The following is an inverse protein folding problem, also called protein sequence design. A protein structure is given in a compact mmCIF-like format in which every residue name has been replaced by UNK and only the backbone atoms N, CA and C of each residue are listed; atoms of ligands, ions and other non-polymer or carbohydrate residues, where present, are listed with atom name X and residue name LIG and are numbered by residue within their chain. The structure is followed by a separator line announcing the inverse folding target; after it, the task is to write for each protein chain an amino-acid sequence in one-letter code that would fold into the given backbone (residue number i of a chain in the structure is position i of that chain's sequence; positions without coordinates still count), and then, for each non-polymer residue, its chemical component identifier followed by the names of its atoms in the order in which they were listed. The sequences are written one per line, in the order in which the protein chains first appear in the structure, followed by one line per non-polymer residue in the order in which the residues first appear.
data_IF_188177664548
#
_entry.id   IF_188177664548
#
_cell.length_a   1.000
_cell.length_b   1.000
_cell.length_c   1.000
_cell.angle_alpha   90.00
_cell.angle_beta   90.00
_cell.angle_gamma   90.00
#
_symmetry.space_group_name_H-M   'P 1'
#
loop_
_entity.id
_entity.type
_entity.pdbx_description
1 polymer ?
#
# COMPACT_ATOMS: atom_id res chain seq x y z
N UNK A 1 -6.39 16.75 11.78
CA UNK A 1 -5.04 17.22 11.38
C UNK A 1 -5.44 18.06 9.66
N UNK A 2 -3.92 18.58 9.17
CA UNK A 2 -3.93 19.46 8.67
C UNK A 2 -4.14 18.57 6.70
N UNK A 3 -5.16 18.94 6.10
CA UNK A 3 -5.43 18.36 4.90
C UNK A 3 -4.17 18.41 3.57
N UNK A 4 -3.59 17.25 3.18
CA UNK A 4 -2.52 17.21 2.36
C UNK A 4 -3.46 17.56 0.89
N UNK A 5 -2.55 18.59 -0.28
CA UNK A 5 -3.33 18.31 -1.61
C UNK A 5 -2.62 18.58 -2.55
N UNK A 6 -1.97 17.14 -3.27
CA UNK A 6 -1.72 16.90 -4.73
C UNK A 6 -2.31 17.44 -6.19
N UNK A 7 -2.18 18.34 -6.96
CA UNK A 7 -2.76 18.04 -8.05
C UNK A 7 -4.27 18.27 -7.88
N UNK A 8 -5.02 19.04 -7.13
CA UNK A 8 -6.09 19.12 -7.20
C UNK A 8 -7.00 18.14 -5.92
N UNK A 9 -6.18 16.95 -5.87
CA UNK A 9 -6.68 15.74 -5.18
C UNK A 9 -6.79 16.18 -3.65
N UNK A 10 -7.35 15.86 -2.46
CA UNK A 10 -7.48 16.20 -1.31
C UNK A 10 -7.27 14.90 -0.51
N UNK A 11 -6.66 14.91 0.79
CA UNK A 11 -6.41 14.01 1.28
C UNK A 11 -6.78 14.52 2.53
N UNK A 12 -7.64 13.97 3.49
CA UNK A 12 -8.16 14.69 4.20
C UNK A 12 -8.39 13.02 5.81
N UNK A 13 -8.20 13.73 7.08
CA UNK A 13 -8.16 12.51 8.54
C UNK A 13 -9.30 12.24 9.18
N UNK A 14 -9.37 11.35 9.91
CA UNK A 14 -10.15 11.35 10.53
C UNK A 14 -11.66 11.87 10.65
N UNK A 15 -12.26 12.62 11.68
CA UNK A 15 -13.59 13.09 11.88
C UNK A 15 -14.06 14.37 10.74
N UNK A 16 -12.52 15.24 10.44
CA UNK A 16 -12.12 16.09 9.82
C UNK A 16 -12.30 15.25 8.35
N UNK A 17 -12.25 14.55 8.20
CA UNK A 17 -11.77 13.38 6.41
C UNK A 17 -13.01 13.29 5.94
N UNK A 18 -14.60 13.14 7.03
CA UNK A 18 -15.36 12.72 6.74
C UNK A 18 -16.31 13.93 6.65
N UNK A 19 -16.16 14.89 7.05
CA UNK A 19 -16.67 16.39 7.42
C UNK A 19 -16.57 17.35 5.96
N UNK A 20 -15.00 17.07 5.81
CA UNK A 20 -14.64 17.73 3.80
C UNK A 20 -15.24 16.59 2.72
N UNK A 21 -15.56 15.36 2.64
CA UNK A 21 -16.21 14.46 1.81
C UNK A 21 -17.82 15.05 1.59
N UNK A 22 -18.48 15.59 3.14
CA UNK A 22 -19.64 16.00 3.55
C UNK A 22 -20.05 17.23 2.92
N UNK A 23 -18.83 18.24 3.10
CA UNK A 23 -18.85 19.27 2.39
C UNK A 23 -18.41 19.60 0.31
N UNK A 24 -17.70 18.35 0.38
CA UNK A 24 -17.80 18.47 -1.18
C UNK A 24 -18.87 18.06 -1.86
N UNK A 25 -20.08 16.79 -1.28
CA UNK A 25 -20.72 16.41 -1.79
C UNK A 25 -21.88 17.54 -1.71
N UNK A 26 -21.83 18.50 -0.80
CA UNK A 26 -22.98 19.46 -0.94
C UNK A 26 -22.43 20.08 -1.70
N UNK A 27 -21.08 20.72 -2.02
CA UNK A 27 -20.67 21.87 -3.25
C UNK A 27 -20.90 21.59 -4.27
N UNK A 28 -21.27 19.89 -4.29
CA UNK A 28 -21.14 19.87 -6.40
C UNK A 28 -22.38 18.97 -6.14
N UNK A 29 -23.47 18.73 -5.23
CA UNK A 29 -24.79 18.04 -5.42
C UNK A 29 -25.35 18.17 -6.60
N UNK A 30 -25.58 19.23 -7.52
CA UNK A 30 -26.45 19.28 -8.41
C UNK A 30 -25.46 19.05 -9.89
N UNK A 31 -23.99 19.15 -9.66
CA UNK A 31 -23.41 18.61 -10.74
C UNK A 31 -22.90 17.38 -10.62
N UNK A 32 -23.56 16.01 -9.93
CA UNK A 32 -23.47 14.87 -10.30
C UNK A 32 -24.93 14.57 -10.47
N UNK A 33 -24.77 14.26 -11.65
CA UNK A 33 -26.21 13.11 -12.10
C UNK A 33 -26.53 11.81 -11.16
N UNK A 34 -25.99 11.57 -10.60
CA UNK A 34 -25.38 10.24 -9.97
C UNK A 34 -24.35 9.79 -9.15
N UNK A 35 -24.48 8.98 -7.72
CA UNK A 35 -24.13 8.40 -6.79
C UNK A 35 -23.13 6.82 -7.35
N UNK A 36 -22.43 6.32 -7.22
CA UNK A 36 -22.36 4.76 -7.26
C UNK A 36 -21.04 5.19 -5.98
N UNK A 37 -21.33 3.43 -5.02
CA UNK A 37 -20.36 3.02 -4.07
C UNK A 37 -19.96 2.18 -4.68
N UNK A 38 -19.11 1.77 -4.82
CA UNK A 38 -18.03 0.69 -5.25
C UNK A 38 -17.51 -0.02 -3.88
N UNK A 39 -17.68 -0.96 -3.35
CA UNK A 39 -17.02 -1.67 -2.74
C UNK A 39 -16.97 -3.11 -2.93
N UNK A 40 -16.50 -3.68 -1.14
CA UNK A 40 -16.48 -5.24 -1.53
C UNK A 40 -17.46 -6.20 -0.73
N UNK A 41 -17.51 -7.13 -0.60
CA UNK A 41 -18.43 -8.04 0.25
C UNK A 41 -18.09 -7.52 1.66
N UNK A 42 -17.05 -7.57 2.28
CA UNK A 42 -16.19 -7.05 3.68
C UNK A 42 -16.86 -5.99 4.07
N UNK A 43 -16.28 -5.20 2.97
CA UNK A 43 -16.49 -3.12 2.73
C UNK A 43 -17.78 -2.96 3.01
N UNK A 44 -18.66 -3.64 2.50
CA UNK A 44 -20.82 -3.42 2.25
C UNK A 44 -20.70 -3.57 3.78
N UNK A 45 -20.60 -5.05 4.62
CA UNK A 45 -20.98 -5.07 5.55
C UNK A 45 -20.33 -4.62 7.17
N UNK A 46 -19.09 -3.74 6.64
CA UNK A 46 -18.25 -3.59 7.80
C UNK A 46 -17.88 -2.00 7.70
N UNK A 47 -17.70 -1.26 6.89
CA UNK A 47 -17.04 0.03 6.61
C UNK A 47 -18.47 1.00 6.03
N UNK A 48 -19.79 0.57 5.14
CA UNK A 48 -20.11 1.49 4.76
C UNK A 48 -21.49 2.22 5.59
N UNK A 49 -21.89 1.23 6.70
CA UNK A 49 -22.34 1.56 7.50
C UNK A 49 -22.04 2.82 8.61
N UNK A 50 -20.53 2.74 8.64
CA UNK A 50 -19.71 4.22 9.33
C UNK A 50 -20.02 5.42 8.37
N UNK A 51 -19.68 4.99 7.09
CA UNK A 51 -19.34 5.73 5.99
C UNK A 51 -21.04 6.84 6.15
N UNK A 52 -21.84 5.67 5.60
CA UNK A 52 -23.16 6.63 5.56
C UNK A 52 -23.93 7.11 6.88
N UNK A 53 -23.40 6.90 8.35
CA UNK A 53 -23.46 7.65 10.01
C UNK A 53 -22.78 9.01 9.62
N UNK A 54 -21.53 9.01 9.25
CA UNK A 54 -20.54 10.19 8.78
C UNK A 54 -21.04 11.07 7.94
N UNK A 55 -21.52 10.82 6.70
CA UNK A 55 -22.02 11.47 5.90
C UNK A 55 -22.86 11.41 5.34
N UNK A 56 -24.22 12.06 6.19
CA UNK A 56 -25.44 12.58 6.00
C UNK A 56 -25.69 13.31 4.62
N UNK A 57 -24.84 13.95 3.83
CA UNK A 57 -25.27 14.07 2.23
C UNK A 57 -25.18 13.11 1.39
N UNK A 58 -24.60 11.90 1.79
CA UNK A 58 -24.57 10.18 1.36
C UNK A 58 -25.87 9.77 0.65
N UNK A 59 -26.95 10.53 -0.05
CA UNK A 59 -28.33 9.60 -0.12
C UNK A 59 -28.44 9.54 -1.31
N UNK A 60 -29.58 8.78 -1.91
CA UNK A 60 -29.51 8.08 -3.11
C UNK A 60 -28.29 7.82 -4.02
N UNK A 61 -27.82 6.98 -3.17
CA UNK A 61 -26.33 6.17 -4.00
C UNK A 61 -27.05 4.94 -4.24
N UNK A 62 -26.33 4.49 -5.31
CA UNK A 62 -26.06 3.06 -5.91
C UNK A 62 -25.07 2.34 -5.29
N UNK A 63 -25.42 0.66 -5.09
CA UNK A 63 -23.82 0.00 -4.64
C UNK A 63 -23.75 -0.79 -5.80
N UNK A 64 -22.39 -1.05 -6.14
CA UNK A 64 -21.21 -2.26 -7.04
C UNK A 64 -20.84 -2.88 -6.39
N UNK A 65 -21.25 -3.65 -5.76
CA UNK A 65 -20.69 -4.80 -4.59
C UNK A 65 -19.84 -6.12 -5.52
N UNK A 66 -18.27 -5.66 -5.18
CA UNK A 66 -17.70 -7.24 -5.95
C UNK A 66 -16.92 -7.97 -4.80
N UNK A 67 -16.89 -9.49 -5.13
CA UNK A 67 -16.10 -10.54 -4.22
C UNK A 67 -14.66 -9.65 -3.70
N UNK A 68 -14.59 -10.07 -2.39
CA UNK A 68 -13.42 -9.46 -1.74
C UNK A 68 -12.42 -10.45 -1.99
N UNK A 69 -10.91 -9.71 -1.77
CA UNK A 69 -9.80 -10.36 -2.49
C UNK A 69 -8.84 -9.94 -3.34
N UNK A 70 -7.79 -10.16 -3.68
CA UNK A 70 -6.67 -9.92 -4.67
C UNK A 70 -6.91 -10.65 -6.05
N UNK A 71 -7.51 -11.74 -6.05
CA UNK A 71 -8.36 -12.09 -7.54
C UNK A 71 -9.07 -11.92 -8.17
N UNK A 72 -10.06 -10.86 -7.34
CA UNK A 72 -10.71 -10.06 -8.30
C UNK A 72 -10.04 -9.13 -8.42
N UNK A 73 -9.06 -8.31 -8.60
CA UNK A 73 -8.57 -7.62 -9.23
C UNK A 73 -7.97 -7.63 -10.57
N UNK A 74 -8.48 -7.53 -11.06
CA UNK A 74 -8.60 -8.17 -13.03
C UNK A 74 -9.84 -7.63 -14.00
N UNK A 75 -9.28 -7.55 -15.40
CA UNK A 75 -10.01 -6.90 -16.56
C UNK A 75 -11.34 -7.51 -16.73
N UNK A 76 -11.18 -8.61 -15.95
CA UNK A 76 -12.84 -9.25 -16.03
C UNK A 76 -13.73 -9.01 -15.01
N UNK A 77 -13.39 -8.23 -13.56
CA UNK A 77 -13.55 -7.68 -12.56
C UNK A 77 -13.92 -6.38 -13.40
N UNK A 78 -13.70 -5.65 -13.77
CA UNK A 78 -13.66 -4.12 -14.53
C UNK A 78 -14.26 -4.08 -15.37
N UNK A 79 -14.44 -5.26 -15.87
CA UNK A 79 -15.61 -5.42 -17.22
C UNK A 79 -16.98 -5.61 -16.62
N UNK A 80 -17.12 -6.34 -15.30
CA UNK A 80 -18.71 -6.60 -14.95
C UNK A 80 -19.04 -5.37 -14.06
N UNK A 81 -17.47 -4.44 -13.77
CA UNK A 81 -18.31 -2.70 -13.30
C UNK A 81 -18.47 -2.15 -14.26
N UNK A 82 -18.05 -1.83 -15.27
CA UNK A 82 -18.45 -1.21 -16.31
C UNK A 82 -19.82 -1.37 -17.05
N UNK A 83 -20.08 -2.75 -17.01
CA UNK A 83 -21.64 -3.50 -17.34
C UNK A 83 -22.57 -2.99 -16.40
N UNK A 84 -22.64 -3.17 -14.98
CA UNK A 84 -22.99 -2.45 -14.02
C UNK A 84 -23.35 -0.88 -14.00
N UNK A 85 -22.25 0.28 -14.08
CA UNK A 85 -22.29 0.84 -14.36
C UNK A 85 -23.09 1.58 -15.62
N UNK A 86 -23.07 0.83 -16.66
CA UNK A 86 -24.23 0.93 -17.63
C UNK A 86 -25.46 0.94 -17.56
N UNK A 87 -25.29 -0.82 -16.80
CA UNK A 87 -27.20 -0.81 -16.48
C UNK A 87 -27.39 0.30 -15.54
N UNK A 88 -26.87 0.58 -14.42
CA UNK A 88 -27.55 1.86 -13.79
C UNK A 88 -27.42 2.85 -14.34
N UNK A 89 -27.52 2.94 -15.86
CA UNK A 89 -27.16 4.45 -16.88
C UNK A 89 -26.25 5.42 -16.28
N UNK A 90 -25.40 5.41 -15.79
CA UNK A 90 -24.08 6.04 -15.14
C UNK A 90 -23.69 7.01 -16.69
N UNK A 91 -23.51 8.57 -16.28
CA UNK A 91 -23.36 9.23 -16.94
C UNK A 91 -22.17 9.96 -16.71
N UNK A 92 -21.14 10.76 -17.63
CA UNK A 92 -19.75 11.89 -17.64
C UNK A 92 -20.42 12.43 -15.87
N UNK A 93 -21.01 12.69 -15.39
CA UNK A 93 -21.44 13.17 -14.17
C UNK A 93 -22.14 12.64 -13.06
N UNK A 94 -21.61 11.38 -13.48
CA UNK A 94 -21.47 10.22 -12.05
C UNK A 94 -20.33 10.66 -11.20
N UNK A 95 -20.75 9.98 -9.92
CA UNK A 95 -19.53 10.30 -9.07
C UNK A 95 -19.64 8.38 -8.66
N UNK A 96 -18.19 8.23 -8.73
CA UNK A 96 -17.56 7.17 -8.21
C UNK A 96 -16.98 7.06 -7.01
N UNK A 97 -17.66 6.37 -5.62
CA UNK A 97 -16.94 6.58 -4.61
C UNK A 97 -16.39 4.57 -4.19
N UNK A 98 -15.22 4.98 -4.11
CA UNK A 98 -14.22 3.37 -3.87
C UNK A 98 -14.43 3.43 -1.93
N UNK A 99 -15.31 2.38 -1.15
CA UNK A 99 -14.81 2.11 -0.66
C UNK A 99 -14.55 0.88 0.01
N UNK A 100 -13.05 0.66 0.27
CA UNK A 100 -12.27 -0.40 0.31
C UNK A 100 -11.08 -0.71 0.66
N UNK A 101 -10.27 -1.53 0.50
CA UNK A 101 -8.86 -1.46 0.55
C UNK A 101 -8.08 -1.60 -0.70
N UNK A 102 -6.98 -1.97 -1.04
CA UNK A 102 -6.13 -1.66 -1.92
C UNK A 102 -6.24 -2.18 -3.58
N UNK A 103 -7.40 -3.30 -3.35
CA UNK A 103 -8.15 -4.08 -4.73
C UNK A 103 -9.32 -2.92 -4.80
N UNK A 104 -10.18 -2.52 -4.16
CA UNK A 104 -11.39 -1.42 -4.25
C UNK A 104 -10.56 -0.11 -4.86
N UNK A 105 -9.80 0.51 -4.08
CA UNK A 105 -8.72 1.71 -4.91
C UNK A 105 -8.30 1.84 -5.86
N UNK A 106 -7.31 0.28 -6.34
CA UNK A 106 -6.67 0.40 -7.43
C UNK A 106 -7.87 0.31 -8.86
N UNK A 107 -8.55 -1.07 -8.55
CA UNK A 107 -9.63 -0.88 -9.64
C UNK A 107 -10.83 -0.27 -9.64
N UNK A 108 -11.44 0.38 -8.70
CA UNK A 108 -12.33 1.41 -8.59
C UNK A 108 -11.47 2.76 -9.35
N UNK A 109 -10.77 3.50 -8.97
CA UNK A 109 -9.59 4.18 -10.21
C UNK A 109 -9.17 4.16 -11.71
N UNK A 110 -9.09 3.04 -11.46
CA UNK A 110 -8.82 2.44 -13.28
C UNK A 110 -10.00 2.16 -13.86
N UNK A 111 -11.38 1.99 -13.09
CA UNK A 111 -12.65 1.98 -14.18
C UNK A 111 -13.49 3.35 -13.97
N UNK A 112 -13.07 3.95 -12.97
CA UNK A 112 -13.75 5.35 -13.40
C UNK A 112 -13.00 6.30 -14.35
N UNK A 113 -11.25 6.09 -14.61
CA UNK A 113 -10.37 6.82 -14.98
C UNK A 113 -10.44 6.30 -16.61
N UNK A 114 -11.15 5.14 -16.88
CA UNK A 114 -11.57 4.25 -18.61
C UNK A 114 -13.51 4.76 -18.80
N UNK A 115 -14.27 4.65 -18.02
CA UNK A 115 -15.67 4.72 -18.48
C UNK A 115 -15.83 6.06 -18.69
N UNK A 116 -16.61 5.97 -19.65
CA UNK A 116 -16.31 7.36 -20.82
C UNK A 116 -15.22 8.18 -20.95
N UNK A 117 -14.45 7.63 -21.06
CA UNK A 117 -12.62 8.40 -20.83
C UNK A 117 -12.83 9.39 -19.35
N UNK A 118 -13.08 9.04 -18.18
CA UNK A 118 -13.03 9.62 -17.37
C UNK A 118 -13.97 10.22 -16.41
N UNK A 119 -14.71 9.21 -15.58
CA UNK A 119 -15.44 9.93 -14.24
C UNK A 119 -15.01 10.49 -13.15
N UNK A 120 -15.38 11.66 -11.82
CA UNK A 120 -14.88 11.73 -11.08
C UNK A 120 -14.74 10.56 -10.26
N UNK A 121 -14.26 10.28 -9.05
CA UNK A 121 -14.44 9.51 -8.46
C UNK A 121 -13.42 10.10 -6.95
N UNK A 122 -13.49 9.56 -5.56
CA UNK A 122 -13.37 9.54 -4.30
C UNK A 122 -13.10 8.18 -3.72
N UNK A 123 -11.61 8.35 -3.19
CA UNK A 123 -11.29 6.84 -2.42
C UNK A 123 -11.48 7.39 -0.87
N UNK A 124 -11.82 6.49 -0.71
CA UNK A 124 -11.95 5.92 1.14
C UNK A 124 -11.31 4.51 1.46
N UNK A 125 -10.53 4.41 1.40
CA UNK A 125 -9.40 3.26 1.97
C UNK A 125 -9.83 2.75 3.38
N UNK A 126 -9.90 1.36 3.46
CA UNK A 126 -10.26 1.46 4.66
C UNK A 126 -9.55 0.12 5.08
N UNK A 127 -8.21 -0.45 4.59
CA UNK A 127 -7.60 -1.43 4.88
C UNK A 127 -5.98 -0.24 5.34
N UNK A 128 -5.39 -0.77 6.40
CA UNK A 128 -4.08 0.15 7.00
C UNK A 128 -3.26 0.10 5.68
N UNK A 129 -3.05 -0.90 4.63
CA UNK A 129 -1.91 -0.55 3.93
C UNK A 129 -2.69 0.32 2.44
N UNK A 130 -4.12 0.47 2.07
CA UNK A 130 -4.51 1.53 1.53
C UNK A 130 -4.22 2.85 1.88
N UNK A 131 -4.89 3.05 3.24
CA UNK A 131 -4.79 4.34 3.93
C UNK A 131 -3.21 4.92 3.86
N UNK A 132 -2.09 3.93 4.23
CA UNK A 132 -0.70 4.31 4.20
C UNK A 132 0.22 4.81 2.68
N UNK A 133 -0.57 3.82 1.49
CA UNK A 133 -0.11 3.48 0.73
C UNK A 133 -0.61 3.48 -0.79
N UNK A 134 -1.75 2.54 -0.91
CA UNK A 134 -2.26 2.32 -2.11
C UNK A 134 -2.94 3.63 -2.60
N UNK A 135 -4.14 4.20 -2.06
CA UNK A 135 -5.24 5.21 -1.64
C UNK A 135 -4.76 6.73 -2.33
N UNK A 136 -2.85 7.22 -1.99
CA UNK A 136 -1.81 8.06 -1.93
C UNK A 136 -1.42 8.09 -3.41
N UNK A 137 -0.95 9.02 -4.28
CA UNK A 137 0.02 8.85 -5.44
C UNK A 137 -0.93 8.46 -6.87
N UNK A 138 -1.90 8.18 -6.95
CA UNK A 138 -2.72 8.09 -7.87
C UNK A 138 -2.40 7.31 -8.90
N UNK A 139 -1.45 6.25 -9.13
CA UNK A 139 -1.76 4.81 -9.35
C UNK A 139 -2.58 4.02 -9.40
N UNK A 140 -3.39 4.13 -9.99
CA UNK A 140 -4.49 2.75 -10.17
C UNK A 140 -4.26 1.76 -11.08
N UNK A 141 -4.46 0.80 -10.98
CA UNK A 141 -4.71 -0.50 -12.24
C UNK A 141 -4.73 -1.78 -11.56
N UNK A 142 -4.34 -2.66 -12.29
CA UNK A 142 -5.15 -3.96 -12.02
C UNK A 142 -3.84 -5.23 -13.06
N UNK A 143 -4.20 -6.36 -12.30
CA UNK A 143 -3.19 -7.98 -12.74
C UNK A 143 -3.46 -8.46 -13.56
N UNK A 144 -2.73 -8.80 -14.30
CA UNK A 144 -2.96 -9.52 -16.00
C UNK A 144 -1.90 -10.77 -16.21
N UNK A 145 -2.20 -11.68 -16.03
CA UNK A 145 -1.85 -13.20 -16.59
C UNK A 145 -0.59 -13.13 -14.86
N UNK A 146 -0.92 -12.91 -13.96
CA UNK A 146 -0.23 -13.46 -12.67
C UNK A 146 0.46 -12.16 -12.46
N UNK A 147 0.45 -11.19 -12.89
CA UNK A 147 1.40 -9.95 -12.65
C UNK A 147 0.92 -8.76 -12.42
N UNK A 148 1.30 -8.73 -10.76
CA UNK A 148 0.06 -7.51 -10.46
C UNK A 148 0.67 -6.37 -11.10
N UNK A 149 -0.21 -5.31 -10.99
CA UNK A 149 -0.53 -4.17 -11.64
C UNK A 149 0.18 -3.95 -12.94
N UNK A 150 0.16 -4.41 -13.51
CA UNK A 150 0.70 -4.38 -15.03
C UNK A 150 -0.15 -3.43 -15.91
N UNK A 151 -1.65 -3.52 -15.75
CA UNK A 151 -2.27 -2.16 -16.51
C UNK A 151 -2.90 -1.19 -16.15
N UNK A 152 -2.45 0.01 -15.54
CA UNK A 152 -2.49 0.77 -14.71
C UNK A 152 -2.54 2.59 -15.34
N UNK A 153 -3.05 3.11 -14.78
CA UNK A 153 -2.81 4.36 -15.06
C UNK A 153 -2.59 5.54 -14.08
N UNK A 154 -2.22 6.45 -13.89
CA UNK A 154 -2.14 7.86 -13.34
C UNK A 154 -3.31 8.67 -12.86
N UNK A 155 -4.26 8.24 -12.44
CA UNK A 155 -5.35 9.40 -12.28
C UNK A 155 -5.81 9.82 -10.99
N UNK A 156 -6.14 10.66 -10.40
CA UNK A 156 -5.74 11.52 -9.14
C UNK A 156 -7.47 11.26 -8.65
N UNK A 157 -8.04 10.79 -7.11
CA UNK A 157 -9.43 11.05 -7.05
C UNK A 157 -9.18 12.86 -6.67
N UNK A 158 -10.43 13.26 -6.18
CA UNK A 158 -11.04 14.46 -5.63
C UNK A 158 -10.71 14.01 -4.82
N UNK A 159 -11.12 13.36 -3.80
CA UNK A 159 -11.36 13.78 -1.79
C UNK A 159 -10.97 12.08 -1.88
N UNK A 160 -9.46 11.71 -0.73
CA UNK A 160 -9.07 10.46 -0.16
C UNK A 160 -9.63 10.86 1.18
N UNK A 161 -10.62 10.26 1.60
CA UNK A 161 -10.85 9.74 3.13
C UNK A 161 -10.53 8.99 3.98
N UNK A 162 -9.25 9.11 4.94
CA UNK A 162 -8.30 8.07 5.89
C UNK A 162 -9.10 8.73 7.25
N UNK A 163 -9.25 7.55 7.82
CA UNK A 163 -9.98 7.01 9.04
C UNK A 163 -9.54 5.80 9.77
N UNK A 164 -9.25 6.11 10.83
CA UNK A 164 -8.43 4.83 11.66
C UNK A 164 -9.77 3.78 12.09
N UNK A 165 -10.71 4.35 12.37
CA UNK A 165 -12.09 3.69 12.67
C UNK A 165 -11.94 2.34 11.88
N UNK A 166 -12.02 2.33 10.65
CA UNK A 166 -12.51 1.50 9.50
C UNK A 166 -10.99 0.29 10.01
N UNK A 167 -10.22 0.32 10.90
CA UNK A 167 -9.43 -0.56 11.14
C UNK A 167 -9.50 -1.32 12.06
N UNK A 168 -11.02 -1.04 13.20
CA UNK A 168 -11.52 -1.48 13.90
C UNK A 168 -11.81 -3.30 13.62
N UNK A 169 -12.34 -3.12 12.44
CA UNK A 169 -12.80 -4.65 11.91
C UNK A 169 -11.54 -5.31 11.19
N UNK A 170 -10.79 -4.30 11.09
CA UNK A 170 -9.68 -5.25 10.05
C UNK A 170 -8.99 -6.87 10.76
N UNK A 171 -8.51 -7.86 9.73
CA UNK A 171 -7.70 -8.44 10.86
C UNK A 171 -6.78 -8.17 11.09
N UNK A 172 -5.62 -8.42 12.20
CA UNK A 172 -4.57 -8.46 12.25
C UNK A 172 -3.05 -8.73 11.51
N UNK A 173 -3.45 -9.94 10.47
CA UNK A 173 -2.50 -9.91 9.37
C UNK A 173 -2.79 -8.37 8.41
N UNK A 174 -3.59 -8.31 8.36
CA UNK A 174 -3.81 -6.91 6.91
C UNK A 174 -3.88 -5.38 7.89
N UNK A 175 -3.46 -5.20 9.25
CA UNK A 175 -2.88 -4.54 10.32
C UNK A 175 -1.59 -4.25 9.79
N UNK A 176 -1.11 -5.93 9.81
CA UNK A 176 0.56 -6.01 9.61
C UNK A 176 0.88 -5.84 8.16
N UNK A 177 -0.01 -5.94 7.24
CA UNK A 177 0.48 -5.81 5.66
C UNK A 177 0.73 -4.08 5.95
N UNK A 178 -0.24 -3.80 6.17
CA UNK A 178 0.13 -1.67 6.39
C UNK A 178 1.28 -1.68 7.03
N UNK A 179 1.37 -1.69 7.74
CA UNK A 179 2.20 -1.59 8.99
C UNK A 179 3.60 -1.78 8.25
N UNK A 180 3.88 -2.56 7.53
CA UNK A 180 5.49 -3.39 6.93
C UNK A 180 5.33 -1.56 6.21
N UNK A 181 4.51 -0.79 5.48
CA UNK A 181 4.66 0.10 4.61
C UNK A 181 5.00 1.45 5.23
N UNK A 182 4.51 1.65 6.85
CA UNK A 182 4.78 2.64 7.57
C UNK A 182 6.12 2.32 8.07
N UNK A 183 6.37 1.44 8.12
CA UNK A 183 8.26 0.80 8.71
C UNK A 183 8.91 1.37 7.70
N UNK A 184 8.91 1.20 6.27
CA UNK A 184 9.25 1.14 5.33
C UNK A 184 9.41 2.98 4.81
N UNK A 185 8.41 3.97 4.86
CA UNK A 185 8.07 5.28 4.89
C UNK A 185 9.53 5.68 6.19
N UNK A 186 9.12 5.40 7.36
CA UNK A 186 10.37 5.72 8.68
C UNK A 186 11.77 5.59 8.24
N UNK A 187 11.96 4.36 7.56
CA UNK A 187 13.45 3.95 7.45
C UNK A 187 14.08 5.31 5.75
N UNK A 188 13.58 4.82 4.83
CA UNK A 188 13.66 5.22 4.02
C UNK A 188 13.27 6.93 4.08
N UNK A 189 12.65 8.28 4.71
CA UNK A 189 12.66 9.40 4.55
C UNK A 189 12.71 9.94 6.65
N UNK A 190 12.77 9.28 7.52
CA UNK A 190 12.30 9.76 8.75
C UNK A 190 12.48 8.84 9.73
N UNK A 191 13.95 9.29 10.42
CA UNK A 191 14.66 8.21 11.67
C UNK A 191 13.28 8.60 12.86
N UNK A 192 12.43 9.42 13.02
CA UNK A 192 11.55 9.72 13.98
C UNK A 192 10.66 9.49 13.75
N UNK A 193 10.11 9.00 12.49
CA UNK A 193 8.97 8.01 12.33
C UNK A 193 9.24 6.84 12.41
N UNK A 194 10.54 6.11 11.89
CA UNK A 194 10.96 5.04 12.38
C UNK A 194 10.99 4.50 14.02
N UNK A 195 11.35 5.50 14.53
CA UNK A 195 11.51 5.38 16.01
C UNK A 195 10.04 5.49 16.77
N UNK A 196 9.42 6.41 16.28
CA UNK A 196 7.55 6.27 16.85
C UNK A 196 7.21 5.07 16.49
N UNK A 197 7.41 4.29 15.45
CA UNK A 197 6.58 3.13 14.78
C UNK A 197 7.28 1.80 15.97
N UNK A 198 8.71 1.94 15.88
CA UNK A 198 9.43 0.99 16.51
C UNK A 198 8.95 1.09 18.45
N UNK A 199 9.04 1.93 18.82
CA UNK A 199 9.20 2.28 20.10
C UNK A 199 7.77 1.86 20.82
N UNK A 200 6.83 2.67 20.10
CA UNK A 200 5.29 2.75 20.38
C UNK A 200 4.13 1.59 21.17
N UNK A 201 4.25 1.81 22.58
CA UNK A 201 3.14 0.61 22.87
C UNK A 201 1.54 1.26 22.89
N UNK A 202 1.14 2.31 22.58
CA UNK A 202 0.19 2.73 22.75
C UNK A 202 -0.57 2.66 21.31
N UNK A 203 -1.56 2.35 20.92
CA UNK A 203 -2.38 0.97 19.59
C UNK A 203 -3.92 2.39 20.03
N UNK A 204 -3.74 3.54 20.68
CA UNK A 204 -5.19 4.05 20.53
C UNK A 204 -5.50 4.83 18.91
N UNK A 205 -7.36 5.12 19.39
CA UNK A 205 -7.31 5.38 17.93
C UNK A 205 -6.68 6.48 17.38
N UNK A 206 -6.28 7.65 18.27
CA UNK A 206 -5.66 9.07 18.50
C UNK A 206 -4.27 8.80 17.99
N UNK A 207 -3.63 8.05 18.74
CA UNK A 207 -2.33 7.89 18.37
C UNK A 207 -2.16 6.91 16.97
N UNK A 208 -2.74 5.94 16.88
CA UNK A 208 -2.62 5.38 15.30
C UNK A 208 -3.10 6.40 14.37
N UNK A 209 -4.18 7.70 14.32
CA UNK A 209 -4.34 8.30 13.24
C UNK A 209 -3.13 9.48 13.27
N UNK A 210 -2.01 9.59 14.12
CA UNK A 210 -1.33 10.52 14.30
C UNK A 210 0.22 9.59 13.20
N UNK A 211 0.17 8.30 13.59
CA UNK A 211 1.12 7.52 13.09
C UNK A 211 0.94 7.42 11.42
N UNK A 212 -0.52 7.30 10.67
CA UNK A 212 -1.09 7.28 9.90
C UNK A 212 -1.01 8.28 9.23
N UNK A 213 -0.92 9.72 9.69
CA UNK A 213 -0.68 10.83 9.34
C UNK A 213 0.70 11.02 9.05
N UNK A 214 1.69 10.70 9.26
CA UNK A 214 2.67 10.63 9.53
C UNK A 214 3.69 10.42 8.04
N UNK A 215 3.02 8.85 8.15
CA UNK A 215 3.35 7.91 6.89
C UNK A 215 3.11 8.58 5.70
N UNK A 216 1.41 8.52 5.53
CA UNK A 216 0.45 9.43 4.86
C UNK A 216 1.72 10.62 4.48
N UNK A 217 1.92 11.74 5.08
CA UNK A 217 2.72 12.97 4.71
C UNK A 217 4.20 12.42 4.23
N UNK A 218 4.75 11.86 4.73
CA UNK A 218 6.22 11.05 4.16
C UNK A 218 5.74 10.59 2.66
N UNK A 219 4.98 9.83 1.98
CA UNK A 219 4.48 9.23 0.82
C UNK A 219 3.98 10.56 -0.13
N UNK A 220 3.39 11.35 0.28
CA UNK A 220 2.85 12.72 0.23
C UNK A 220 3.91 13.56 -0.54
N UNK A 221 5.01 13.88 0.55
CA UNK A 221 6.11 14.68 0.22
C UNK A 221 7.06 13.99 -0.67
N UNK A 222 6.94 12.59 -1.05
CA UNK A 222 7.76 12.24 -1.91
C UNK A 222 7.25 11.99 -3.44
N UNK A 223 5.62 12.04 -3.36
CA UNK A 223 4.94 12.17 -4.53
C UNK A 223 4.69 13.07 -5.02
N UNK A 224 4.73 14.27 -4.42
CA UNK A 224 4.53 15.95 -4.59
C UNK A 224 6.14 15.87 -5.30
N UNK A 225 7.16 15.38 -5.14
CA UNK A 225 8.05 15.55 -5.59
C UNK A 225 8.41 15.03 -7.03
N UNK A 226 7.94 13.87 -7.21
CA UNK A 226 8.51 13.17 -8.38
C UNK A 226 6.92 12.33 -8.53
N UNK A 227 5.96 12.61 -9.10
CA UNK A 227 4.59 12.13 -9.65
C UNK A 227 5.00 11.08 -10.42
N UNK A 228 6.16 11.11 -11.24
CA UNK A 228 5.55 9.77 -12.22
C UNK A 228 6.92 8.85 -11.73
N UNK A 229 7.66 8.43 -11.29
CA UNK A 229 8.60 7.53 -10.55
C UNK A 229 9.80 7.37 -11.25
N UNK A 230 10.16 8.61 -11.64
CA UNK A 230 11.90 9.06 -12.34
C UNK A 230 13.05 8.84 -11.68
N UNK A 231 12.94 9.83 -10.14
CA UNK A 231 14.05 9.54 -9.00
C UNK A 231 13.54 9.00 -7.84
N UNK A 232 13.40 10.34 -7.17
CA UNK A 232 13.06 9.98 -5.96
C UNK A 232 11.93 9.43 -5.25
N UNK A 233 10.53 9.12 -6.47
CA UNK A 233 9.72 8.53 -6.01
C UNK A 233 10.29 6.81 -5.74
N UNK A 234 10.78 6.32 -6.68
CA UNK A 234 11.97 4.80 -6.89
C UNK A 234 11.99 4.52 -5.01
N UNK A 235 12.40 5.75 -4.22
CA UNK A 235 12.72 5.27 -3.03
C UNK A 235 12.04 4.51 -2.29
N UNK A 236 10.72 4.61 -2.32
CA UNK A 236 9.43 3.87 -1.86
C UNK A 236 9.74 2.55 -2.30
N UNK A 237 10.39 1.77 -2.97
CA UNK A 237 10.57 0.51 -3.73
C UNK A 237 11.32 -0.48 -2.80
N UNK A 238 12.48 0.74 -1.49
CA UNK A 238 13.03 -0.11 -0.92
C UNK A 238 12.07 -1.28 -0.01
N UNK A 239 12.59 -2.86 -0.11
CA UNK A 239 12.07 -3.66 0.65
C UNK A 239 11.04 -4.43 -0.24
N UNK A 240 11.32 -3.42 -1.56
CA UNK A 240 10.02 -4.16 -2.66
C UNK A 240 10.77 -5.19 -3.87
N UNK A 241 12.32 -5.11 -4.11
CA UNK A 241 12.64 -5.69 -5.06
C UNK A 241 12.94 -7.13 -4.38
N UNK A 242 13.33 -7.23 -3.25
CA UNK A 242 13.57 -8.86 -2.64
C UNK A 242 11.80 -9.21 -2.09
N UNK A 243 11.19 -8.40 -1.33
CA UNK A 243 9.67 -8.57 -1.52
C UNK A 243 8.76 -9.12 -2.44
N UNK A 244 8.55 -8.38 -3.69
CA UNK A 244 7.65 -9.01 -4.78
C UNK A 244 7.97 -10.52 -5.23
N UNK A 245 9.37 -10.37 -5.06
CA UNK A 245 9.88 -12.03 -5.85
C UNK A 245 9.75 -12.83 -4.51
N UNK A 246 10.12 -12.68 -3.29
CA UNK A 246 9.34 -13.60 -2.13
C UNK A 246 7.29 -13.79 -2.47
N UNK A 247 7.30 -12.70 -2.58
CA UNK A 247 5.57 -12.96 -2.43
C UNK A 247 5.47 -13.85 -3.64
N UNK A 248 5.43 -13.51 -5.18
CA UNK A 248 5.46 -14.34 -6.28
C UNK A 248 5.47 -15.93 -5.82
N UNK A 249 6.56 -16.13 -5.38
CA UNK A 249 6.75 -17.78 -4.71
C UNK A 249 5.97 -17.89 -3.84
N UNK A 250 5.74 -17.57 -2.90
CA UNK A 250 4.69 -17.98 -2.15
C UNK A 250 3.54 -17.85 -2.60
N UNK A 251 2.95 -16.86 -3.14
CA UNK A 251 1.65 -17.09 -4.31
C UNK A 251 1.34 -18.46 -4.41
N UNK A 252 2.33 -19.50 -4.86
CA UNK A 252 2.36 -20.69 -5.84
C UNK A 252 2.63 -21.70 -4.57
N UNK A 253 2.15 -21.34 -3.21
CA UNK A 253 2.55 -22.40 -1.91
C UNK A 253 1.26 -22.55 -1.18
N UNK A 254 0.91 -23.69 -0.29
CA UNK A 254 -0.42 -23.95 0.25
C UNK A 254 -0.27 -22.62 1.47
N UNK A 255 0.71 -21.95 1.57
CA UNK A 255 0.67 -20.70 3.03
C UNK A 255 1.04 -19.25 1.80
N UNK A 256 0.09 -18.89 1.50
CA UNK A 256 0.53 -17.64 0.49
C UNK A 256 0.75 -16.16 1.77
N UNK A 257 1.97 -15.75 1.70
CA UNK A 257 2.33 -14.67 2.25
C UNK A 257 1.35 -13.20 1.77
N UNK A 258 1.05 -12.30 2.80
CA UNK A 258 0.51 -10.87 2.46
C UNK A 258 1.75 -10.32 1.88
N UNK A 259 1.19 -9.20 0.90
CA UNK A 259 2.00 -8.63 0.62
C UNK A 259 3.40 -7.56 1.96
N UNK A 260 2.75 -7.43 2.85
CA UNK A 260 3.27 -6.06 3.98
C UNK A 260 4.09 -7.38 4.57
N UNK A 261 3.69 -8.60 4.71
CA UNK A 261 4.87 -9.85 4.83
C UNK A 261 5.93 -9.84 4.15
N UNK A 262 5.59 -9.83 2.58
CA UNK A 262 6.74 -10.44 2.31
C UNK A 262 7.80 -9.20 1.84
N UNK A 263 7.32 -7.99 1.65
CA UNK A 263 8.15 -6.41 1.73
C UNK A 263 8.87 -6.30 3.22
N UNK A 264 8.64 -6.95 4.49
CA UNK A 264 9.13 -6.91 5.62
C UNK A 264 10.38 -7.80 5.27
N UNK A 265 10.33 -9.04 4.77
CA UNK A 265 10.96 -10.14 4.68
C UNK A 265 12.67 -9.14 3.29
N UNK A 266 11.89 -8.67 2.31
CA UNK A 266 12.37 -7.94 1.44
C UNK A 266 13.38 -6.75 2.09
N UNK A 267 12.84 -6.00 3.00
CA UNK A 267 13.48 -4.88 3.98
C UNK A 267 14.78 -5.43 4.78
N UNK A 268 14.48 -6.35 5.17
CA UNK A 268 15.70 -6.81 6.01
C UNK A 268 16.37 -7.49 5.15
N UNK A 269 16.11 -8.19 3.95
CA UNK A 269 17.49 -8.26 2.91
C UNK A 269 18.22 -7.23 2.39
N UNK A 270 17.23 -6.25 1.82
CA UNK A 270 17.63 -4.87 1.34
C UNK A 270 18.76 -3.92 2.56
N UNK A 271 17.79 -3.92 4.18
CA UNK A 271 19.40 -3.90 4.89
C UNK A 271 20.20 -4.55 5.10
N UNK A 272 20.36 -5.80 4.76
CA UNK A 272 21.62 -5.97 4.95
C UNK A 272 22.76 -5.78 3.80
N UNK A 273 21.85 -5.70 2.90
CA UNK A 273 22.49 -5.29 1.67
C UNK A 273 23.72 -3.66 1.45
N UNK A 274 22.20 -2.75 2.28
CA UNK A 274 22.75 -1.60 2.57
C UNK A 274 23.70 -1.38 3.52
N UNK A 275 23.98 -2.18 4.47
CA UNK A 275 24.81 -2.43 5.44
C UNK A 275 26.77 -2.88 4.35
N UNK A 276 25.84 -3.25 3.50
CA UNK A 276 27.64 -4.20 2.90
C UNK A 276 28.02 -3.33 1.41
N UNK A 277 26.95 -2.38 1.36
CA UNK A 277 27.43 -1.92 -0.28
C UNK A 277 26.73 -0.30 0.06
N UNK A 278 26.48 0.19 0.85
CA UNK A 278 26.28 1.51 1.61
C UNK A 278 26.76 2.16 2.67
N UNK A 279 26.23 3.41 3.40
CA UNK A 279 26.72 3.36 4.65
C UNK A 279 25.60 3.80 6.28
N UNK A 280 24.74 2.59 5.82
CA UNK A 280 24.04 1.96 7.27
C UNK A 280 24.49 0.80 7.98
N UNK A 281 24.50 1.76 9.51
CA UNK A 281 25.43 0.69 10.60
C UNK A 281 24.98 -0.83 10.26
N UNK A 282 26.26 -1.45 10.15
CA UNK A 282 25.92 -2.92 10.19
C UNK A 282 25.38 -3.73 11.33
N UNK A 283 25.23 -2.98 12.20
CA UNK A 283 24.37 -3.60 13.47
C UNK A 283 23.15 -3.13 13.47
N UNK A 284 22.81 -2.85 12.31
CA UNK A 284 20.92 -2.33 12.50
C UNK A 284 20.25 -3.54 11.44
N UNK A 285 21.01 -4.32 10.35
CA UNK A 285 20.30 -5.24 10.41
C UNK A 285 19.73 -6.64 10.79
N UNK A 286 21.02 -7.00 11.40
CA UNK A 286 20.61 -8.24 13.09
C UNK A 286 19.40 -7.52 13.79
N UNK A 287 19.16 -6.66 14.46
CA UNK A 287 18.17 -6.13 15.09
C UNK A 287 16.93 -5.88 14.38
N UNK A 288 17.18 -5.33 13.23
CA UNK A 288 15.38 -5.29 12.52
C UNK A 288 15.04 -6.72 11.80
N UNK A 289 15.98 -7.65 11.53
CA UNK A 289 15.83 -8.88 11.46
C UNK A 289 15.07 -9.31 12.68
N UNK A 290 15.60 -9.37 13.56
CA UNK A 290 14.79 -9.62 14.73
C UNK A 290 13.71 -9.02 14.86
N UNK A 291 13.84 -7.91 15.46
CA UNK A 291 12.22 -7.18 14.95
C UNK A 291 11.18 -7.59 14.18
N UNK A 292 11.45 -7.59 13.18
CA UNK A 292 10.54 -8.36 12.15
C UNK A 292 9.97 -9.48 12.47
N UNK A 293 11.02 -10.59 12.47
CA UNK A 293 10.78 -11.73 12.89
C UNK A 293 9.72 -11.75 14.61
N UNK A 294 9.82 -10.95 15.34
CA UNK A 294 9.08 -11.00 16.18
C UNK A 294 7.95 -10.13 16.34
N UNK A 295 7.42 -9.78 15.37
CA UNK A 295 6.07 -9.24 14.72
C UNK A 295 5.38 -9.67 13.97
N UNK A 296 6.41 -10.16 12.62
CA UNK A 296 5.47 -11.09 11.47
C UNK A 296 5.47 -12.72 11.78
N UNK A 297 6.33 -13.02 12.50
CA UNK A 297 6.47 -14.19 12.77
C UNK A 297 8.03 -15.01 12.14
N UNK A 298 8.51 -15.91 12.01
CA UNK A 298 9.58 -16.84 11.66
C UNK A 298 9.55 -17.75 10.50
N UNK A 299 9.03 -16.82 9.76
CA UNK A 299 8.87 -17.62 8.34
C UNK A 299 10.18 -17.81 7.54
N UNK A 300 9.99 -18.79 7.39
CA UNK A 300 11.65 -19.48 6.34
C UNK A 300 11.67 -19.25 5.00
N UNK A 301 12.43 -18.72 4.15
CA UNK A 301 12.07 -18.76 2.36
C UNK A 301 13.17 -19.86 2.32
N UNK A 302 11.93 -20.77 1.90
CA UNK A 302 13.57 -21.91 1.24
C UNK A 302 14.40 -22.10 0.91
N UNK A 303 16.31 -22.41 1.18
CA UNK A 303 17.13 -22.39 0.37
C UNK A 303 17.28 -22.93 -1.00
N UNK A 304 16.22 -23.86 -1.54
CA UNK A 304 16.19 -24.44 -2.84
C UNK A 304 15.11 -23.56 -3.42
N UNK A 305 14.16 -22.70 -2.92
CA UNK A 305 13.63 -21.46 -3.66
C UNK A 305 14.27 -21.16 -4.49
N UNK A 306 15.04 -19.88 -3.50
CA UNK A 306 16.23 -19.03 -4.07
C UNK A 306 16.85 -18.95 -5.55
N UNK A 307 16.97 -20.08 -6.36
CA UNK A 307 16.87 -19.77 -7.24
C UNK A 307 16.12 -19.39 -8.23
N UNK A 308 14.52 -19.53 -7.53
CA UNK A 308 13.63 -19.09 -8.95
C UNK A 308 13.21 -18.21 -8.25
N UNK A 309 13.31 -17.73 -6.76
CA UNK A 309 13.56 -15.97 -6.19
C UNK A 309 13.97 -15.10 -7.28
N UNK A 310 14.96 -15.36 -7.63
CA UNK A 310 16.11 -14.60 -8.04
C UNK A 310 15.77 -14.46 -9.50
N UNK A 311 15.49 -15.50 -10.24
CA UNK A 311 14.86 -15.56 -11.30
C UNK A 311 13.68 -14.63 -11.71
N UNK A 312 12.73 -14.49 -11.01
CA UNK A 312 11.58 -13.87 -10.49
C UNK A 312 11.98 -12.25 -10.83
N UNK A 313 13.38 -11.60 -10.24
CA UNK A 313 14.05 -10.43 -10.25
C UNK A 313 14.53 -10.30 -11.24
N UNK A 314 14.98 -11.10 -11.85
CA UNK A 314 15.61 -10.85 -13.16
C UNK A 314 14.49 -10.63 -14.21
N UNK A 315 13.64 -10.76 -14.02
CA UNK A 315 12.08 -10.21 -14.91
C UNK A 315 11.62 -9.32 -14.82
N UNK A 316 11.98 -8.53 -13.29
CA UNK A 316 11.21 -7.58 -13.23
C UNK A 316 12.00 -6.22 -14.26
N UNK A 317 11.05 -5.21 -14.74
CA UNK A 317 11.16 -4.55 -15.70
C UNK A 317 12.05 -3.34 -15.64
N UNK A 318 12.48 -3.22 -14.04
CA UNK A 318 13.73 -2.39 -13.63
C UNK A 318 14.72 -2.63 -13.91
N UNK A 319 14.92 -3.74 -14.28
CA UNK A 319 16.74 -4.52 -14.34
C UNK A 319 17.15 -3.93 -15.70
N UNK A 320 18.36 -3.79 -15.60
CA UNK A 320 19.34 -3.54 -16.94
C UNK A 320 20.59 -4.46 -17.58
N UNK A 321 21.03 -4.08 -18.19
CA UNK A 321 22.23 -5.31 -18.77
C UNK A 321 23.30 -5.04 -17.33
N UNK A 322 23.31 -4.20 -16.78
CA UNK A 322 23.65 -3.74 -15.38
C UNK A 322 23.91 -5.12 -14.02
N UNK A 323 22.06 -5.44 -14.15
CA UNK A 323 22.09 -6.50 -12.53
C UNK A 323 20.98 -5.70 -12.23
N UNK A 324 20.78 -6.22 -11.10
CA UNK A 324 18.73 -6.08 -10.35
C UNK A 324 19.23 -5.13 -9.94
N UNK A 325 18.18 -3.96 -10.09
CA UNK A 325 18.16 -2.29 -9.35
C UNK A 325 17.52 -2.48 -8.04
N UNK A 326 18.23 -1.86 -7.47
CA UNK A 326 17.72 -1.96 -5.82
C UNK A 326 17.67 -0.35 -5.05
N UNK A 327 16.69 0.02 -4.30
CA UNK A 327 16.86 1.20 -3.45
C UNK A 327 17.33 0.52 -1.98
N UNK A 328 18.16 1.50 -1.40
CA UNK A 328 19.42 0.91 -0.47
C UNK A 328 19.35 1.85 0.10
N UNK A 329 19.52 1.90 1.71
CA UNK A 329 19.34 2.73 2.90
C UNK A 329 21.25 3.41 2.82
N UNK A 330 21.07 4.37 2.78
CA UNK A 330 22.73 5.23 3.75
C UNK A 330 22.39 4.88 5.01
N UNK A 331 21.35 5.48 5.32
CA UNK A 331 20.81 5.62 7.08
C UNK A 331 19.70 5.77 7.53
N UNK A 332 19.51 5.42 8.55
CA UNK A 332 17.78 5.48 8.74
C UNK A 332 17.35 6.63 8.72
N UNK A 333 16.24 6.57 7.61
CA UNK A 333 15.56 7.78 7.08
C UNK A 333 16.56 8.39 5.99
N UNK A 334 17.46 7.82 5.46
CA UNK A 334 17.98 8.39 4.47
C UNK A 334 17.82 7.18 3.46
N UNK A 335 17.21 6.98 2.00
CA UNK A 335 17.35 6.24 0.97
C UNK A 335 18.35 6.52 -0.27
N UNK A 336 18.97 5.95 -0.83
CA UNK A 336 19.45 6.00 -2.32
C UNK A 336 18.62 4.74 -3.09
N UNK A 337 19.29 5.51 -4.69
CA UNK A 337 18.30 4.97 -5.90
C UNK A 337 19.50 4.16 -6.59
N UNK A 338 19.02 3.39 -7.18
CA UNK A 338 19.79 2.89 -8.41
C UNK A 338 21.08 2.12 -8.28
N UNK A 339 21.00 1.02 -7.56
CA UNK A 339 21.86 0.57 -6.81
C UNK A 339 22.44 -0.89 -7.31
N UNK A 340 22.64 -1.62 -8.74
CA UNK A 340 22.69 -2.85 -9.28
C UNK A 340 23.58 -3.69 -8.95
N UNK A 341 22.81 -4.62 -7.97
CA UNK A 341 23.61 -6.12 -7.51
C UNK A 341 23.98 -7.15 -7.88
N UNK A 342 24.95 -8.43 -7.51
CA UNK A 342 25.11 -9.57 -8.81
C UNK A 342 24.13 -10.67 -7.86
N UNK A 343 23.39 -11.37 -8.68
CA UNK A 343 22.53 -12.55 -7.38
C UNK A 343 23.29 -13.16 -6.26
N UNK A 344 24.31 -13.17 -6.18
CA UNK A 344 25.34 -13.64 -5.42
C UNK A 344 25.23 -12.85 -3.74
N UNK A 345 25.02 -11.79 -4.36
CA UNK A 345 24.76 -10.43 -3.34
C UNK A 345 23.16 -10.84 -2.38
N UNK A 346 22.37 -11.18 -3.23
CA UNK A 346 21.26 -11.11 -2.87
C UNK A 346 21.17 -12.43 -2.38
N UNK A 347 21.50 -13.56 -2.69
CA UNK A 347 21.24 -15.09 -2.44
C UNK A 347 21.93 -14.96 -0.93
N UNK A 348 23.23 -14.33 -0.34
CA UNK A 348 23.68 -13.88 0.55
C UNK A 348 23.03 -13.39 1.59
N UNK A 349 22.11 -12.05 1.12
CA UNK A 349 20.87 -11.35 1.93
C UNK A 349 19.77 -12.16 2.31
N UNK A 350 19.30 -13.41 1.42
CA UNK A 350 18.31 -13.62 2.00
C UNK A 350 18.35 -15.21 2.94
N UNK A 351 19.81 -14.98 2.82
CA UNK A 351 20.08 -16.29 3.61
C UNK A 351 20.50 -16.26 5.21
N UNK A 352 20.76 -14.30 5.04
CA UNK A 352 21.28 -13.48 6.37
C UNK A 352 19.54 -13.65 6.94
N UNK A 353 18.90 -13.48 6.52
CA UNK A 353 17.29 -13.41 6.84
C UNK A 353 17.17 -14.12 7.85
N UNK A 354 17.35 -15.68 6.88
CA UNK A 354 17.04 -17.23 7.54
C UNK A 354 17.49 -17.33 8.81
N UNK A 355 19.08 -16.64 9.42
CA UNK A 355 19.59 -17.18 10.22
C UNK A 355 18.89 -17.07 11.77
N UNK A 356 19.03 -17.70 12.23
CA UNK A 356 18.20 -17.27 13.77
C UNK A 356 18.20 -16.32 14.23
N UNK A 357 17.39 -15.46 14.81
CA UNK A 357 17.63 -14.66 15.80
C UNK A 357 18.62 -14.59 16.75
N UNK A 358 18.72 -13.51 17.42
CA UNK A 358 19.50 -13.66 18.68
C UNK A 358 18.70 -14.36 19.81
N UNK A 359 19.13 -15.72 20.52
CA UNK A 359 18.04 -16.56 21.16
C UNK A 359 17.71 -15.61 22.51
N UNK A 360 16.37 -15.24 22.75
CA UNK A 360 15.58 -14.39 23.22
C UNK A 360 16.38 -13.99 24.45
N UNK A 361 16.02 -12.82 24.85
CA UNK A 361 16.03 -12.22 26.28
C UNK A 361 14.30 -12.95 26.72
N UNK A 362 14.26 -13.14 27.93
CA UNK A 362 12.72 -13.63 27.96
C UNK A 362 11.89 -12.43 28.70
N UNK A 363 10.73 -12.43 27.91
CA UNK A 363 9.63 -11.98 27.85
C UNK A 363 8.99 -11.52 29.30
N UNK A 364 9.67 -10.66 30.01
CA UNK A 364 9.24 -10.01 31.23
C UNK A 364 7.43 -10.23 30.43
N UNK A 365 6.12 -11.00 31.94
CA UNK A 365 5.20 -10.97 31.93
C UNK A 365 4.59 -9.70 32.16
#
# INVERSE_FOLDING_TARGET
MTPLEINGCQVAFGADGFARLETFLCENREAFSRIVVLCDTHTHEHCLPMLAENVPSLTDYEIVEIPAGESYKNLDTCRQIWEALCDLKADRHTLQINLGGGVITDIGGFVASCYMRGIPFVNIPTTLLSQVDASVGGKTGVDLGGIKNIIGLFSLPRVVVVHAGFLTSLPQEEILSGFAEMLKHGLIRSRKHWEDLSGTKDFSLEKTEELIYDSVKIKYDVVREDPTEKGLRKTLNFGHTVGHAVETYFMGTPTPLSHGHAVAIGMVCEAWLSGEFCALDKAFAPAFRDYVKGLYGAIEVPSQAIPQILEVMLHDKKNSRKGINFTLLEAIGEASIDHYLDPEAIRRSILFYNEPGAEGAPREE
#
